data_IF_887528375489
#
_entry.id   IF_887528375489
#
_cell.length_a   1.000
_cell.length_b   1.000
_cell.length_c   1.000
_cell.angle_alpha   90.00
_cell.angle_beta   90.00
_cell.angle_gamma   90.00
#
_symmetry.space_group_name_H-M   'P 1'
#
loop_
_entity.id
_entity.type
_entity.pdbx_description
1 polymer ?
#
# COMPACT_ATOMS: atom_id res chain seq x y z
N UNK A 1 -7.73 -3.39 13.24
CA UNK A 1 -8.75 -4.12 13.73
C UNK A 1 -9.83 -3.09 14.06
N UNK A 2 -10.72 -3.47 12.47
CA UNK A 2 -12.35 -2.86 12.98
C UNK A 2 -13.46 -3.69 12.70
N UNK A 3 -14.38 -4.00 13.59
CA UNK A 3 -15.40 -4.58 13.89
C UNK A 3 -16.84 -4.16 13.42
N UNK A 4 -16.80 -4.08 11.86
CA UNK A 4 -18.15 -4.06 11.47
C UNK A 4 -17.77 -3.70 10.25
N UNK A 5 -18.22 -4.12 9.19
CA UNK A 5 -18.29 -4.09 7.44
C UNK A 5 -18.92 -2.27 6.88
N UNK A 6 -18.88 -1.62 7.59
CA UNK A 6 -19.51 -0.26 7.23
C UNK A 6 -18.68 1.32 7.22
N UNK A 7 -17.50 0.76 7.13
CA UNK A 7 -16.37 2.18 7.18
C UNK A 7 -15.60 1.64 6.01
N UNK A 8 -15.22 2.61 5.32
CA UNK A 8 -14.26 2.46 4.30
C UNK A 8 -12.88 2.30 5.29
N UNK A 9 -11.50 1.40 4.89
CA UNK A 9 -10.58 1.53 5.44
C UNK A 9 -9.80 3.10 5.27
N UNK A 10 -9.13 3.41 6.46
CA UNK A 10 -8.58 4.32 6.38
C UNK A 10 -6.94 4.46 6.15
N UNK A 11 -6.72 5.57 5.42
CA UNK A 11 -5.19 5.45 5.35
C UNK A 11 -4.18 5.53 6.78
N UNK A 12 -3.31 4.47 6.84
CA UNK A 12 -1.77 4.63 8.25
C UNK A 12 -1.10 5.65 7.80
N UNK A 13 -0.78 6.52 8.22
CA UNK A 13 0.30 7.36 8.42
C UNK A 13 1.69 6.39 8.45
N UNK A 14 1.82 5.44 8.57
CA UNK A 14 2.83 4.75 8.62
C UNK A 14 2.69 3.39 7.90
N UNK A 15 2.90 3.52 6.21
CA UNK A 15 3.01 2.60 5.88
C UNK A 15 4.05 1.19 5.95
N UNK A 16 4.89 1.41 6.18
CA UNK A 16 5.75 0.32 6.57
C UNK A 16 5.81 -0.40 7.59
N UNK A 17 4.92 0.25 8.64
CA UNK A 17 4.01 -0.94 9.79
C UNK A 17 2.62 -0.61 9.81
N UNK A 18 2.50 -1.04 8.62
CA UNK A 18 0.90 -1.35 8.27
C UNK A 18 0.57 -2.55 9.08
N UNK A 19 -0.53 -2.82 10.01
CA UNK A 19 -1.04 -4.04 10.02
C UNK A 19 -2.20 -4.52 8.89
N UNK A 20 -2.27 -3.86 8.21
CA UNK A 20 -3.39 -4.50 6.87
C UNK A 20 -2.59 -3.55 5.36
N UNK A 21 -2.67 -4.26 4.74
CA UNK A 21 -2.80 -3.55 3.45
C UNK A 21 -4.04 -3.93 2.58
N UNK A 22 -4.86 -2.75 1.51
CA UNK A 22 -5.73 -3.42 1.00
C UNK A 22 -4.68 -2.85 -0.96
N UNK A 23 -5.75 -3.99 -1.62
CA UNK A 23 -5.19 -4.15 -2.68
C UNK A 23 -6.64 -3.93 -3.70
N UNK A 24 -6.38 -2.85 -5.10
CA UNK A 24 -7.06 -2.72 -5.67
C UNK A 24 -6.92 -3.22 -6.63
N UNK A 25 -8.27 -3.60 -7.61
CA UNK A 25 -7.26 -4.24 -9.03
C UNK A 25 -8.05 -2.71 -9.63
N UNK A 26 -7.57 -2.24 -10.89
CA UNK A 26 -8.41 -0.95 -11.64
C UNK A 26 -8.48 -1.50 -12.93
N UNK A 27 -9.23 -1.38 -13.49
CA UNK A 27 -9.75 -1.82 -14.89
C UNK A 27 -10.60 -0.56 -15.28
N UNK A 28 -10.31 0.21 -16.51
CA UNK A 28 -11.16 1.31 -17.51
C UNK A 28 -11.11 2.23 -16.54
N UNK A 29 -10.13 2.77 -15.36
CA UNK A 29 -10.37 3.93 -14.36
C UNK A 29 -11.21 4.01 -13.12
N UNK A 30 -11.46 2.39 -13.28
CA UNK A 30 -12.07 2.40 -12.12
C UNK A 30 -11.93 1.00 -11.05
N UNK A 31 -12.26 0.95 -9.72
CA UNK A 31 -11.75 0.07 -8.74
C UNK A 31 -12.43 -1.49 -8.96
N UNK A 32 -12.06 -2.75 -9.69
CA UNK A 32 -13.06 -3.58 -10.19
C UNK A 32 -13.38 -4.70 -8.84
N UNK A 33 -11.69 -4.35 -8.21
CA UNK A 33 -12.20 -5.46 -7.32
C UNK A 33 -11.15 -4.90 -5.70
N UNK A 34 -11.57 -5.33 -4.40
CA UNK A 34 -11.01 -5.02 -3.26
C UNK A 34 -10.97 -6.03 -2.28
N UNK A 35 -9.46 -6.02 -1.78
CA UNK A 35 -8.94 -7.54 -0.71
C UNK A 35 -8.59 -6.36 0.18
N UNK A 36 -8.34 -6.60 1.33
CA UNK A 36 -7.95 -6.38 2.61
C UNK A 36 -6.64 -7.47 2.87
N UNK A 37 -5.70 -7.46 3.18
CA UNK A 37 -4.79 -8.35 3.47
C UNK A 37 -4.41 -7.81 4.71
N UNK A 38 -4.30 -8.95 6.27
CA UNK A 38 -3.78 -8.42 6.96
C UNK A 38 -1.87 -8.79 6.98
N UNK A 39 -0.91 -7.80 6.86
CA UNK A 39 0.58 -7.88 6.70
C UNK A 39 0.97 -7.97 7.83
N UNK A 40 0.71 -7.40 9.39
CA UNK A 40 1.15 -7.36 10.22
C UNK A 40 2.69 -7.21 10.18
N UNK A 41 2.90 -6.16 9.23
CA UNK A 41 4.62 -5.16 9.06
C UNK A 41 4.92 -4.40 10.37
N UNK A 42 4.07 -4.17 11.28
CA UNK A 42 4.22 -4.04 12.70
C UNK A 42 5.12 -4.54 13.70
N UNK A 43 4.69 -5.74 13.19
CA UNK A 43 5.37 -6.44 14.44
C UNK A 43 6.49 -7.02 13.43
N UNK A 44 6.34 -7.68 12.37
CA UNK A 44 7.49 -7.78 11.55
C UNK A 44 8.84 -6.88 11.16
N UNK A 45 8.31 -5.35 11.37
CA UNK A 45 9.74 -4.37 10.90
C UNK A 45 10.87 -4.41 11.91
N UNK A 46 10.43 -4.72 13.59
CA UNK A 46 11.54 -5.27 14.42
C UNK A 46 11.98 -6.29 15.10
N UNK A 47 11.06 -7.56 13.95
CA UNK A 47 11.70 -8.79 13.95
C UNK A 47 12.84 -9.13 13.08
N UNK A 48 13.88 -8.36 12.70
CA UNK A 48 15.00 -8.60 11.70
C UNK A 48 15.42 -6.97 11.24
N UNK A 49 16.93 -7.35 10.67
CA UNK A 49 17.73 -6.24 9.97
C UNK A 49 16.71 -5.07 8.81
N UNK A 50 16.91 -4.17 8.80
CA UNK A 50 15.90 -2.87 7.85
C UNK A 50 15.80 -4.14 6.53
N UNK A 51 16.63 -4.86 6.11
CA UNK A 51 16.62 -5.47 4.78
C UNK A 51 15.90 -6.44 4.98
N UNK A 52 15.93 -7.60 5.87
CA UNK A 52 15.02 -8.18 6.14
C UNK A 52 13.48 -7.91 5.68
N UNK A 53 12.88 -6.75 6.54
CA UNK A 53 11.64 -5.97 5.96
C UNK A 53 11.61 -5.26 4.69
N UNK A 54 12.64 -5.01 3.82
CA UNK A 54 12.43 -4.23 2.27
C UNK A 54 12.04 -5.57 1.70
N UNK A 55 12.85 -6.67 1.52
CA UNK A 55 12.40 -7.93 0.89
C UNK A 55 11.28 -8.60 1.52
N UNK A 56 10.86 -8.10 2.46
CA UNK A 56 9.24 -9.11 2.83
C UNK A 56 8.09 -8.08 2.03
N UNK A 57 8.42 -6.77 2.27
CA UNK A 57 7.47 -5.86 1.46
C UNK A 57 7.52 -5.85 -0.32
N UNK A 58 8.35 -6.02 -0.69
CA UNK A 58 9.25 -6.55 -1.99
C UNK A 58 8.39 -7.81 -2.67
N UNK A 59 8.61 -8.78 -1.96
CA UNK A 59 7.73 -10.04 -2.25
C UNK A 59 6.45 -9.85 -2.29
N UNK A 60 5.64 -8.95 -1.23
CA UNK A 60 4.62 -9.13 -1.18
C UNK A 60 3.65 -8.29 -2.12
N UNK A 61 4.33 -7.31 -2.73
CA UNK A 61 4.26 -6.49 -3.59
C UNK A 61 3.88 -7.23 -4.96
N UNK A 62 5.76 -8.06 -5.41
CA UNK A 62 5.47 -8.62 -6.25
C UNK A 62 4.33 -9.86 -6.22
N UNK A 63 4.60 -10.24 -5.41
CA UNK A 63 3.26 -11.47 -5.36
C UNK A 63 1.79 -11.27 -5.73
N UNK A 64 1.34 -9.83 -5.71
CA UNK A 64 0.41 -9.66 -5.96
C UNK A 64 0.23 -8.72 -6.97
N UNK A 65 1.08 -8.68 -7.71
CA UNK A 65 1.27 -7.77 -8.95
C UNK A 65 1.05 -6.67 -9.08
N UNK A 66 1.54 -5.64 -7.57
CA UNK A 66 1.22 -4.42 -7.65
C UNK A 66 2.49 -3.57 -8.55
N UNK A 67 1.13 -2.73 -9.13
CA UNK A 67 2.00 -1.36 -10.10
C UNK A 67 2.23 -0.16 -9.69
N UNK A 68 1.14 0.09 -8.69
CA UNK A 68 1.21 1.46 -7.64
C UNK A 68 1.32 0.94 -6.56
N UNK A 69 1.57 1.76 -5.68
CA UNK A 69 1.19 1.90 -4.07
C UNK A 69 0.82 3.84 -4.08
N UNK A 70 -0.21 3.81 -2.84
CA UNK A 70 -0.94 4.85 -2.33
C UNK A 70 -0.64 4.93 -0.80
N UNK A 71 0.18 6.05 -0.51
CA UNK A 71 0.16 6.04 1.06
C UNK A 71 0.65 7.27 1.14
N UNK A 72 0.27 7.78 2.54
CA UNK A 72 0.57 8.85 3.44
C UNK A 72 1.95 9.15 3.45
N UNK A 73 2.43 8.76 4.01
CA UNK A 73 4.23 8.70 3.89
C UNK A 73 4.94 7.09 4.09
N UNK A 74 6.09 7.33 3.15
CA UNK A 74 6.72 6.41 3.02
C UNK A 74 8.38 6.77 3.04
N UNK A 75 9.34 5.95 4.30
CA UNK A 75 10.78 6.31 4.16
C UNK A 75 11.35 6.22 3.13
N UNK A 76 12.08 7.05 2.86
CA UNK A 76 13.99 7.35 2.22
C UNK A 76 14.28 5.37 1.66
N UNK A 77 14.45 4.75 2.16
CA UNK A 77 14.59 3.41 2.19
C UNK A 77 13.37 2.72 1.39
N UNK A 78 12.75 2.62 1.72
CA UNK A 78 11.84 1.89 0.89
C UNK A 78 11.48 3.05 -0.51
N UNK A 79 11.36 4.37 -0.44
CA UNK A 79 10.88 4.87 -1.46
C UNK A 79 11.81 4.22 -2.85
N UNK A 80 13.54 4.37 -2.07
CA UNK A 80 14.70 3.62 -2.84
C UNK A 80 14.22 1.95 -3.84
N UNK A 81 13.57 1.29 -3.07
CA UNK A 81 13.30 0.09 -3.31
C UNK A 81 11.96 0.10 -4.25
N UNK A 82 11.32 0.84 -3.55
CA UNK A 82 10.17 1.21 -5.03
C UNK A 82 10.25 1.42 -6.42
N UNK A 83 11.28 2.78 -6.24
CA UNK A 83 11.88 3.14 -7.59
C UNK A 83 12.73 2.07 -8.45
N UNK A 84 13.49 1.03 -7.79
CA UNK A 84 14.05 0.25 -8.25
C UNK A 84 13.17 -0.79 -9.14
N UNK A 85 11.99 -1.24 -8.24
CA UNK A 85 11.33 -2.10 -8.69
C UNK A 85 10.50 -1.84 -9.95
N UNK A 86 10.46 -0.19 -9.96
CA UNK A 86 9.72 0.66 -11.16
C UNK A 86 8.28 0.37 -10.61
N UNK A 87 7.69 0.45 -9.37
CA UNK A 87 6.41 0.60 -8.57
C UNK A 87 6.08 2.07 -8.36
N UNK A 88 5.31 2.60 -9.42
CA UNK A 88 4.65 4.05 -8.77
C UNK A 88 4.69 4.15 -7.24
N UNK A 89 4.80 5.53 -6.79
CA UNK A 89 4.17 6.00 -5.81
C UNK A 89 3.41 7.56 -5.58
N UNK A 90 2.19 7.20 -5.19
CA UNK A 90 1.28 8.15 -4.73
C UNK A 90 1.19 8.77 -3.38
N UNK A 91 2.39 9.81 -2.81
CA UNK A 91 2.42 10.64 -1.57
C UNK A 91 1.30 11.40 -1.17
N UNK A 92 1.23 11.26 0.27
CA UNK A 92 0.21 12.64 0.97
C UNK A 92 -1.09 12.27 0.51
N UNK A 93 -1.55 11.04 0.51
CA UNK A 93 -2.67 10.10 0.42
C UNK A 93 -2.84 10.11 1.74
N UNK A 94 -4.44 10.45 2.11
CA UNK A 94 -5.27 10.43 3.39
C UNK A 94 -6.74 10.08 3.45
N UNK A 95 -7.41 10.00 4.87
CA UNK A 95 -8.46 9.50 4.66
C UNK A 95 -8.52 8.17 3.94
N UNK A 96 -10.25 7.60 3.30
CA UNK A 96 -10.95 7.19 2.65
C UNK A 96 -9.44 6.32 1.86
N UNK A 97 -8.90 4.94 2.04
CA UNK A 97 -8.17 4.45 1.24
C UNK A 97 -8.85 4.02 -0.07
N UNK A 98 -10.28 4.00 0.06
CA UNK A 98 -10.95 3.94 -1.79
C UNK A 98 -10.61 5.72 -2.76
N UNK A 99 -11.31 6.40 -1.93
CA UNK A 99 -11.10 7.69 -2.23
C UNK A 99 -9.72 7.70 -2.66
N UNK A 100 -8.53 7.73 -1.81
CA UNK A 100 -7.16 7.83 -2.42
C UNK A 100 -6.74 7.27 -3.64
N UNK A 101 -7.24 6.12 -3.67
CA UNK A 101 -7.04 5.26 -4.61
C UNK A 101 -7.70 6.12 -6.07
N UNK A 102 -9.06 6.68 -5.92
CA UNK A 102 -9.64 6.79 -7.12
C UNK A 102 -9.18 8.18 -7.22
N UNK A 103 -8.61 9.16 -6.70
CA UNK A 103 -7.79 10.12 -6.84
C UNK A 103 -6.43 9.67 -7.08
N UNK A 104 -5.21 8.99 -6.95
CA UNK A 104 -4.35 8.38 -7.47
C UNK A 104 -5.04 8.29 -9.13
N UNK A 105 -5.52 7.45 -9.47
CA UNK A 105 -6.15 6.90 -11.03
C UNK A 105 -6.41 8.16 -11.66
N UNK A 106 -7.40 8.69 -11.41
CA UNK A 106 -7.35 10.15 -11.97
C UNK A 106 -6.32 10.60 -12.15
N UNK A 107 -5.22 11.10 -11.91
CA UNK A 107 -4.04 12.14 -11.90
C UNK A 107 -3.05 11.10 -12.45
N UNK A 108 -3.07 9.45 -12.25
CA UNK A 108 -2.27 9.12 -13.46
C UNK A 108 -2.89 7.67 -13.71
N UNK A 109 -3.41 8.01 -14.87
CA UNK A 109 -3.95 6.60 -15.61
C UNK A 109 -3.34 5.39 -15.93
N UNK A 110 -3.72 4.08 -15.39
CA UNK A 110 -3.11 3.23 -15.55
C UNK A 110 -2.72 2.59 -16.55
#
# INVERSE_FOLDING_TARGET
MIRDGSSDPVIDHRWGRADWVAIAEVGNGQITNWQEIEVLWDKAHDEGTHGSHHARISKFLTSNGVSMVVADHVGEGMLRMLDTMKIRIALDASGSAREAVKAAITLTPL
#
